data_IF_985618843666
#
_entry.id   IF_985618843666
#
_cell.length_a   1.000
_cell.length_b   1.000
_cell.length_c   1.000
_cell.angle_alpha   90.00
_cell.angle_beta   90.00
_cell.angle_gamma   90.00
#
_symmetry.space_group_name_H-M   'P 1'
#
loop_
_entity.id
_entity.type
_entity.pdbx_description
1 polymer ?
#
# COMPACT_ATOMS: atom_id res chain seq x y z
N UNK A 1 12.19 30.99 0.55
CA UNK A 1 12.25 29.37 0.10
C UNK A 1 10.69 28.32 -0.52
N UNK A 2 10.37 28.23 -1.27
CA UNK A 2 9.29 27.15 -1.58
C UNK A 2 9.28 25.97 -1.32
N UNK A 3 8.10 26.06 -0.34
CA UNK A 3 7.78 24.60 0.77
C UNK A 3 7.00 23.42 -0.24
N UNK A 4 7.37 22.92 -0.32
CA UNK A 4 6.89 21.69 -1.26
C UNK A 4 6.32 20.56 -0.37
N UNK A 5 5.93 20.84 0.53
CA UNK A 5 5.30 19.73 2.13
C UNK A 5 4.82 18.23 0.89
N UNK A 6 3.57 18.53 -0.06
CA UNK A 6 3.17 17.41 -0.23
C UNK A 6 4.03 16.35 -0.83
N UNK A 7 4.97 16.92 -1.99
CA UNK A 7 5.96 16.54 -2.77
C UNK A 7 6.87 15.72 -1.44
N UNK A 8 7.62 16.40 -0.61
CA UNK A 8 8.51 15.95 0.43
C UNK A 8 8.16 14.54 0.89
N UNK A 9 6.91 15.01 1.53
CA UNK A 9 5.51 13.81 2.13
C UNK A 9 5.49 12.81 1.54
N UNK A 10 5.38 12.97 0.37
CA UNK A 10 5.59 11.46 -0.73
C UNK A 10 6.33 10.83 -1.03
N UNK A 11 7.73 12.07 -1.39
CA UNK A 11 8.61 11.57 -1.59
C UNK A 11 9.45 10.00 0.02
N UNK A 12 9.43 10.85 0.84
CA UNK A 12 9.59 10.05 2.19
C UNK A 12 8.72 9.00 2.58
N UNK A 13 7.46 9.44 2.12
CA UNK A 13 6.16 8.38 3.03
C UNK A 13 6.35 7.19 2.17
N UNK A 14 6.69 7.49 0.63
CA UNK A 14 6.62 6.36 -0.46
C UNK A 14 7.52 5.01 -0.32
N UNK A 15 7.35 4.48 0.71
CA UNK A 15 8.51 2.99 1.34
C UNK A 15 7.17 1.97 0.94
N UNK A 16 8.14 1.08 0.81
CA UNK A 16 7.46 -0.47 -0.03
C UNK A 16 7.03 -1.25 1.24
N UNK A 17 6.06 -2.06 1.35
CA UNK A 17 5.21 -2.64 2.72
C UNK A 17 5.98 -3.79 2.89
N UNK A 18 6.08 -3.96 4.07
CA UNK A 18 6.80 -5.06 5.01
C UNK A 18 5.94 -5.76 6.24
N UNK A 19 4.81 -5.87 5.28
CA UNK A 19 4.32 -7.28 6.37
C UNK A 19 4.48 -8.74 5.67
N UNK A 20 4.36 -9.75 6.71
CA UNK A 20 4.41 -10.85 6.16
C UNK A 20 3.95 -11.43 5.08
N UNK A 21 2.50 -10.56 5.03
CA UNK A 21 1.59 -10.85 3.66
C UNK A 21 1.64 -10.22 2.45
N UNK A 22 2.04 -9.15 2.40
CA UNK A 22 2.99 -8.25 1.70
C UNK A 22 3.97 -9.10 0.38
N UNK A 23 4.49 -9.64 1.73
CA UNK A 23 5.91 -10.63 1.15
C UNK A 23 5.42 -11.96 0.22
N UNK A 24 4.53 -12.06 1.29
CA UNK A 24 4.28 -13.58 0.42
C UNK A 24 3.57 -13.01 -0.95
N UNK A 25 2.35 -12.35 -1.00
CA UNK A 25 1.89 -11.97 -2.28
C UNK A 25 2.99 -11.47 -3.61
N UNK A 26 3.85 -10.77 -2.79
CA UNK A 26 4.63 -10.37 -4.31
C UNK A 26 5.74 -11.59 -4.44
N UNK A 27 6.03 -12.46 -3.92
CA UNK A 27 6.70 -13.75 -4.07
C UNK A 27 5.46 -14.88 -4.63
N UNK A 28 4.69 -14.46 -4.76
CA UNK A 28 3.88 -15.90 -5.26
C UNK A 28 3.05 -15.24 -6.43
N UNK A 29 2.94 -13.76 -6.66
CA UNK A 29 2.73 -13.17 -7.97
C UNK A 29 3.73 -13.50 -8.88
N UNK A 30 4.61 -13.08 -7.98
CA UNK A 30 6.47 -13.47 -9.05
C UNK A 30 6.45 -14.91 -9.76
N UNK A 31 6.10 -15.74 -8.85
CA UNK A 31 6.24 -17.22 -8.99
C UNK A 31 5.24 -17.73 -10.19
N UNK A 32 4.42 -16.60 -10.07
CA UNK A 32 2.78 -17.15 -11.09
C UNK A 32 3.47 -16.54 -12.75
N UNK A 33 3.85 -15.87 -12.57
CA UNK A 33 4.41 -15.02 -14.09
C UNK A 33 5.62 -15.49 -14.07
N UNK A 34 6.59 -16.56 -13.14
CA UNK A 34 7.31 -17.10 -13.41
C UNK A 34 6.66 -18.57 -14.29
N UNK A 35 5.89 -18.68 -13.35
CA UNK A 35 4.97 -20.48 -14.22
C UNK A 35 4.62 -20.17 -15.67
N UNK A 36 3.78 -18.74 -15.93
CA UNK A 36 3.49 -18.73 -16.94
C UNK A 36 4.72 -18.90 -18.06
N UNK A 37 5.50 -17.84 -17.99
CA UNK A 37 7.00 -18.09 -18.75
C UNK A 37 7.47 -19.44 -18.48
N UNK A 38 7.60 -20.19 -17.79
CA UNK A 38 7.92 -21.48 -17.74
C UNK A 38 7.04 -22.37 -18.55
N UNK A 39 5.56 -22.32 -18.74
CA UNK A 39 5.20 -22.97 -19.47
C UNK A 39 5.53 -23.04 -21.02
N UNK A 40 5.54 -21.62 -21.41
CA UNK A 40 6.30 -21.35 -22.52
C UNK A 40 7.27 -21.78 -23.06
N UNK A 41 8.43 -22.15 -22.33
CA UNK A 41 9.89 -22.41 -22.56
C UNK A 41 9.54 -23.75 -22.14
N UNK A 42 8.69 -24.46 -21.64
CA UNK A 42 8.53 -25.90 -21.22
C UNK A 42 7.82 -26.62 -22.10
N UNK A 43 6.68 -25.69 -22.89
CA UNK A 43 6.64 -26.80 -24.56
C UNK A 43 7.88 -26.69 -25.42
N UNK A 44 8.56 -26.14 -25.97
CA UNK A 44 9.18 -25.77 -25.96
C UNK A 44 10.63 -27.34 -25.90
N UNK A 45 10.86 -27.16 -24.88
CA UNK A 45 11.88 -28.32 -23.99
C UNK A 45 11.32 -29.26 -24.08
N UNK A 46 10.16 -29.64 -23.74
CA UNK A 46 9.34 -30.80 -23.49
C UNK A 46 7.87 -31.24 -24.49
N UNK A 47 7.97 -30.83 -25.79
CA UNK A 47 7.04 -31.11 -27.28
C UNK A 47 6.45 -32.23 -26.64
N UNK A 48 6.36 -33.02 -25.89
CA UNK A 48 6.24 -34.77 -26.15
C UNK A 48 5.21 -34.61 -24.90
N UNK A 49 5.35 -33.58 -23.89
CA UNK A 49 4.22 -33.61 -22.76
C UNK A 49 3.05 -32.85 -23.52
N UNK A 50 2.68 -32.25 -24.32
CA UNK A 50 1.02 -32.31 -24.99
C UNK A 50 0.49 -33.61 -25.84
N UNK A 51 1.26 -34.50 -26.21
CA UNK A 51 1.11 -35.86 -26.85
C UNK A 51 -0.24 -36.27 -26.03
N UNK A 52 -1.47 -37.01 -27.02
CA UNK A 52 -2.28 -37.70 -26.19
C UNK A 52 -2.91 -37.26 -25.63
N UNK A 53 -3.22 -38.42 -24.05
CA UNK A 53 -4.08 -37.94 -22.68
C UNK A 53 -2.73 -37.44 -21.73
N UNK A 54 -1.66 -37.28 -22.08
CA UNK A 54 -0.70 -36.60 -20.94
C UNK A 54 -1.04 -35.23 -20.61
N UNK A 55 -1.66 -34.08 -21.85
CA UNK A 55 -1.56 -33.12 -21.64
C UNK A 55 -2.96 -32.78 -20.79
N UNK A 56 -3.60 -33.73 -20.74
CA UNK A 56 -4.86 -33.91 -19.69
C UNK A 56 -4.65 -33.79 -17.97
N UNK A 57 -3.43 -34.19 -17.67
CA UNK A 57 -2.67 -33.74 -16.30
C UNK A 57 -1.81 -32.66 -16.11
N UNK A 58 -1.73 -32.09 -17.27
CA UNK A 58 -1.39 -30.65 -16.87
C UNK A 58 -1.77 -29.56 -16.37
N UNK A 59 -3.58 -29.95 -16.91
CA UNK A 59 -4.48 -28.59 -16.26
C UNK A 59 -4.57 -28.90 -14.62
N UNK A 60 -5.31 -30.06 -14.49
CA UNK A 60 -5.57 -30.24 -13.02
C UNK A 60 -3.78 -29.72 -12.09
N UNK A 61 -2.92 -30.42 -12.83
CA UNK A 61 -1.02 -29.77 -12.01
C UNK A 61 -1.37 -28.29 -12.19
N UNK A 62 -1.51 -27.62 -12.85
CA UNK A 62 -0.78 -25.86 -12.94
C UNK A 62 -2.46 -25.68 -12.33
N UNK A 63 -3.52 -26.01 -12.25
CA UNK A 63 -4.75 -25.31 -11.46
C UNK A 63 -4.63 -25.65 -10.18
N UNK A 64 -3.74 -26.67 -9.56
CA UNK A 64 -3.81 -26.93 -8.05
C UNK A 64 -2.43 -25.77 -7.70
N UNK A 65 -1.60 -25.68 -8.06
CA UNK A 65 -0.28 -24.93 -8.14
C UNK A 65 -0.81 -22.82 -7.94
N UNK A 66 -1.22 -22.85 -9.44
CA UNK A 66 -2.06 -21.49 -9.33
C UNK A 66 -2.46 -21.24 -8.08
N UNK A 67 -3.63 -22.13 -7.55
CA UNK A 67 -4.67 -22.19 -7.03
C UNK A 67 -3.82 -22.06 -5.45
N UNK A 68 -2.97 -22.68 -4.82
CA UNK A 68 -1.96 -22.40 -4.08
C UNK A 68 -1.23 -21.16 -3.78
N UNK A 69 -0.73 -20.64 -5.42
CA UNK A 69 -0.15 -19.13 -4.94
C UNK A 69 -1.17 -18.28 -5.20
N UNK A 70 -2.63 -18.29 -5.19
CA UNK A 70 -3.47 -17.43 -4.99
C UNK A 70 -3.85 -17.52 -3.69
N UNK A 71 -3.71 -18.21 -2.82
CA UNK A 71 -4.03 -18.24 -1.27
C UNK A 71 -3.50 -17.15 -0.58
N UNK A 72 -2.42 -16.04 -0.68
CA UNK A 72 -2.17 -15.23 -0.03
C UNK A 72 -3.24 -14.17 -0.55
N UNK A 73 -3.91 -13.89 -1.54
CA UNK A 73 -4.69 -13.13 -2.27
C UNK A 73 -6.69 -13.10 -1.70
N UNK A 74 -6.56 -14.56 -1.29
CA UNK A 74 -7.82 -15.21 -0.32
C UNK A 74 -7.65 -14.46 1.10
N UNK A 75 -6.35 -14.63 1.90
CA UNK A 75 -6.50 -13.85 2.87
C UNK A 75 -6.53 -12.94 3.00
N UNK A 76 -8.08 -11.95 3.71
CA UNK A 76 -8.58 -10.57 3.73
C UNK A 76 -8.10 -9.84 4.76
N UNK A 77 -7.22 -8.85 4.47
CA UNK A 77 -6.75 -8.03 5.58
C UNK A 77 -7.51 -7.12 6.50
N UNK A 78 -8.15 -8.42 7.45
CA UNK A 78 -9.25 -7.45 8.33
C UNK A 78 -8.58 -7.15 9.16
N UNK A 79 -7.27 -7.68 9.73
CA UNK A 79 -7.15 -7.32 11.15
C UNK A 79 -5.58 -6.33 10.53
N UNK A 80 -5.44 -5.03 11.08
CA UNK A 80 -4.21 -4.63 10.37
C UNK A 80 -3.45 -4.96 11.81
N UNK A 81 -1.74 -4.88 11.28
CA UNK A 81 -1.00 -5.75 12.32
C UNK A 81 -0.49 -5.33 13.59
N UNK A 82 -1.21 -3.89 13.37
CA UNK A 82 -1.17 -3.01 14.74
C UNK A 82 -2.47 -2.33 14.77
N UNK A 83 -3.40 -2.43 16.14
CA UNK A 83 -4.25 -1.50 15.33
C UNK A 83 -4.11 -0.26 15.40
N UNK A 84 -4.99 0.38 14.94
CA UNK A 84 -4.96 1.61 14.45
C UNK A 84 -5.51 2.55 15.85
N UNK A 85 -4.80 3.89 16.14
CA UNK A 85 -5.21 4.59 17.24
C UNK A 85 -5.71 5.99 16.44
N UNK A 86 -6.85 6.48 17.31
CA UNK A 86 -7.37 7.87 17.14
C UNK A 86 -6.01 9.06 17.29
N UNK A 87 -6.26 9.61 16.69
CA UNK A 87 -5.50 11.14 16.23
C UNK A 87 -6.07 12.38 15.86
N UNK A 88 -5.15 12.99 16.53
CA UNK A 88 -5.35 14.61 15.93
C UNK A 88 -4.26 15.48 15.00
N UNK A 89 -5.36 16.07 13.60
CA UNK A 89 -3.83 16.13 12.69
C UNK A 89 -4.19 17.24 12.71
N UNK A 90 -3.34 18.21 12.58
CA UNK A 90 -2.86 19.68 12.23
C UNK A 90 -2.45 19.70 10.77
N UNK A 91 -3.62 20.71 10.33
CA UNK A 91 -3.43 20.53 8.60
C UNK A 91 -1.98 21.93 8.41
N UNK A 92 -0.67 21.56 7.58
CA UNK A 92 0.14 22.35 7.13
C UNK A 92 -0.10 23.27 5.82
N UNK A 93 0.48 24.24 6.36
CA UNK A 93 0.68 25.12 4.85
C UNK A 93 1.81 24.74 4.36
N UNK A 94 0.86 25.07 2.74
CA UNK A 94 2.35 24.46 1.76
C UNK A 94 2.23 25.93 0.67
N UNK A 95 3.28 25.34 -0.11
CA UNK A 95 3.94 26.73 -1.23
C UNK A 95 2.69 26.14 -2.57
N UNK A 96 2.68 24.73 -2.71
CA UNK A 96 2.12 23.77 -3.56
C UNK A 96 0.40 24.14 -3.99
N UNK A 97 0.52 24.70 -5.28
CA UNK A 97 -0.74 24.99 -6.61
C UNK A 97 -1.53 23.80 -5.84
N UNK A 98 -2.83 24.01 -5.69
CA UNK A 98 -4.31 22.98 -5.53
C UNK A 98 -3.87 22.10 -6.81
N UNK A 99 -3.16 22.43 -8.17
CA UNK A 99 -3.39 21.23 -8.96
C UNK A 99 -2.42 20.53 -9.01
N UNK A 100 -0.76 20.64 -8.25
CA UNK A 100 0.04 19.94 -7.94
C UNK A 100 -0.47 18.82 -6.86
N UNK A 101 -1.82 19.40 -6.17
CA UNK A 101 -2.01 18.55 -4.98
C UNK A 101 -2.74 17.46 -5.27
N UNK A 102 -3.69 17.71 -6.47
CA UNK A 102 -4.72 16.91 -6.94
C UNK A 102 -4.28 15.84 -7.40
N UNK A 103 -4.48 14.20 -7.30
CA UNK A 103 -4.09 12.92 -7.48
C UNK A 103 -5.46 12.73 -8.42
N UNK A 104 -5.22 11.89 -9.34
CA UNK A 104 -6.96 10.97 -9.90
C UNK A 104 -6.96 11.20 -11.36
N UNK A 105 -7.63 10.76 -11.93
CA UNK A 105 -7.40 10.05 -13.42
C UNK A 105 -8.98 10.96 -14.07
N UNK A 106 -9.88 10.59 -13.55
CA UNK A 106 -11.25 11.53 -13.47
C UNK A 106 -11.84 12.14 -12.44
N UNK A 107 -12.48 13.31 -13.04
CA UNK A 107 -13.57 14.17 -11.69
C UNK A 107 -14.07 13.44 -10.55
N UNK A 108 -14.61 12.28 -10.77
CA UNK A 108 -15.46 11.55 -10.03
C UNK A 108 -14.36 10.82 -8.87
N UNK A 109 -12.75 10.52 -9.08
CA UNK A 109 -11.74 10.10 -8.48
C UNK A 109 -10.86 11.01 -7.86
N UNK A 110 -11.17 11.97 -8.44
CA UNK A 110 -10.06 13.01 -8.19
C UNK A 110 -9.78 13.28 -6.57
N UNK A 111 -8.44 13.16 -5.71
CA UNK A 111 -8.36 13.65 -4.35
C UNK A 111 -7.51 14.51 -4.05
N UNK A 112 -7.80 15.41 -2.91
CA UNK A 112 -6.92 16.52 -2.53
C UNK A 112 -6.07 16.32 -1.76
N UNK A 113 -4.41 16.19 -1.77
CA UNK A 113 -3.42 15.85 -0.72
C UNK A 113 -3.48 17.18 -0.03
N UNK A 114 -3.61 16.37 1.00
CA UNK A 114 -3.55 17.94 2.00
C UNK A 114 -2.53 17.47 2.58
N UNK A 115 -1.44 18.18 3.70
CA UNK A 115 -0.36 17.50 4.23
C UNK A 115 -1.08 18.10 5.50
N UNK A 116 -0.56 17.27 6.30
CA UNK A 116 -0.88 17.17 8.11
C UNK A 116 0.30 16.37 9.15
N UNK A 117 0.54 17.38 10.01
CA UNK A 117 0.91 17.00 11.34
C UNK A 117 -0.01 16.26 12.38
N UNK A 118 0.51 14.97 12.56
CA UNK A 118 -0.45 14.11 13.62
C UNK A 118 0.35 13.69 14.44
N UNK A 119 -0.94 14.01 16.03
CA UNK A 119 -0.38 13.76 17.32
C UNK A 119 -1.94 12.75 17.83
N UNK A 120 -0.80 11.33 17.86
CA UNK A 120 -1.91 9.98 18.45
C UNK A 120 -1.91 10.57 20.10
N UNK A 121 -3.26 10.13 19.89
CA UNK A 121 -3.93 10.15 21.74
C UNK A 121 -3.33 9.03 22.56
N UNK A 122 -2.42 8.15 22.43
CA UNK A 122 -1.74 7.14 23.05
C UNK A 122 -0.48 7.75 23.12
N UNK A 123 -0.16 8.79 23.07
CA UNK A 123 0.99 9.53 23.41
C UNK A 123 2.23 9.14 22.66
N UNK A 124 2.13 7.94 21.43
CA UNK A 124 3.10 7.78 20.55
C UNK A 124 3.40 8.81 19.58
N UNK A 125 4.76 8.71 19.27
CA UNK A 125 5.49 9.29 18.24
C UNK A 125 4.41 10.29 17.59
N UNK A 126 4.68 11.73 17.36
CA UNK A 126 4.01 12.41 16.03
C UNK A 126 4.51 11.83 14.67
N UNK A 127 3.96 12.57 13.63
CA UNK A 127 4.28 12.69 12.53
C UNK A 127 3.35 12.96 11.75
N UNK A 128 4.27 13.02 10.11
CA UNK A 128 3.60 13.51 9.30
C UNK A 128 2.97 12.37 8.24
N UNK A 129 2.15 13.05 7.37
CA UNK A 129 1.56 12.81 6.75
C UNK A 129 1.03 13.27 5.65
N UNK A 130 0.17 12.69 4.49
CA UNK A 130 -0.99 13.40 3.30
C UNK A 130 -2.12 12.40 3.70
N UNK A 131 -3.13 13.43 3.75
CA UNK A 131 -4.37 13.17 3.94
C UNK A 131 -5.26 13.17 1.72
N UNK A 132 -5.98 12.52 1.82
CA UNK A 132 -6.97 12.62 0.63
C UNK A 132 -8.14 12.84 1.30
N UNK A 133 -8.29 14.60 0.23
CA UNK A 133 -9.41 14.93 0.74
C UNK A 133 -10.66 14.84 -0.92
N UNK A 134 -11.80 13.63 -0.43
CA UNK A 134 -12.09 13.42 -1.73
C UNK A 134 -13.57 14.59 -1.95
N UNK A 135 -13.92 14.77 -3.32
CA UNK A 135 -15.14 15.78 -3.93
C UNK A 135 -14.33 17.26 -3.58
N UNK A 136 -13.18 17.48 -3.96
CA UNK A 136 -12.58 18.55 -3.76
C UNK A 136 -13.39 19.52 -5.09
N UNK A 137 -13.54 18.69 -6.32
CA UNK A 137 -14.04 19.44 -7.27
C UNK A 137 -15.90 19.64 -7.86
N UNK A 138 -16.15 19.17 -6.43
CA UNK A 138 -17.86 20.10 -5.88
C UNK A 138 -17.41 21.12 -5.77
N UNK A 139 -18.43 22.38 -5.95
CA UNK A 139 -18.72 23.30 -6.24
C UNK A 139 -19.52 23.93 -4.55
N UNK A 140 -18.68 24.39 -4.03
CA UNK A 140 -18.68 25.40 -3.13
C UNK A 140 -17.07 24.49 -2.45
N UNK A 141 -16.71 23.65 -2.11
CA UNK A 141 -15.40 22.72 -1.26
C UNK A 141 -14.71 24.19 -1.22
N UNK A 142 -14.24 24.05 0.30
CA UNK A 142 -13.19 24.88 0.64
C UNK A 142 -12.17 24.40 1.11
N UNK A 143 -10.64 24.03 1.13
CA UNK A 143 -9.86 23.86 1.22
C UNK A 143 -9.76 24.12 2.70
N UNK A 144 -9.63 23.15 4.12
CA UNK A 144 -9.55 23.38 5.32
C UNK A 144 -8.16 24.36 5.21
N UNK A 145 -8.24 25.14 6.42
CA UNK A 145 -7.20 26.51 6.51
C UNK A 145 -5.88 25.54 7.08
N UNK A 146 -5.11 26.50 6.56
CA UNK A 146 -3.63 25.58 7.93
C UNK A 146 -3.87 26.14 9.18
N UNK A 147 -3.33 25.14 10.02
CA UNK A 147 -3.67 25.49 11.87
C UNK A 147 -4.94 24.58 11.37
N UNK A 148 -6.01 24.30 11.17
CA UNK A 148 -7.29 23.36 11.81
C UNK A 148 -6.81 21.97 12.31
N UNK A 149 -7.26 21.89 12.91
CA UNK A 149 -7.45 20.67 13.71
C UNK A 149 -8.63 19.42 13.09
N UNK A 150 -7.94 18.24 13.16
CA UNK A 150 -9.05 17.13 12.13
C UNK A 150 -9.25 15.97 13.16
N UNK A 151 -10.18 15.58 14.33
CA UNK A 151 -9.95 14.35 14.61
C UNK A 151 -10.23 13.43 13.31
N UNK A 152 -9.36 12.73 13.59
CA UNK A 152 -8.93 11.22 12.66
C UNK A 152 -8.58 9.89 13.22
N UNK A 153 -8.17 8.54 12.49
CA UNK A 153 -8.47 7.40 13.37
C UNK A 153 -6.91 6.97 12.33
N UNK A 154 -5.61 6.34 12.74
CA UNK A 154 -4.66 6.25 12.25
C UNK A 154 -5.23 5.35 11.71
N UNK A 155 -5.15 4.27 10.50
CA UNK A 155 -5.96 3.13 10.02
C UNK A 155 -5.03 1.93 10.78
N UNK A 156 -3.57 1.68 10.95
CA UNK A 156 -2.67 0.69 11.31
C UNK A 156 -1.44 1.70 11.62
N UNK A 157 -0.91 1.24 13.26
CA UNK A 157 0.37 1.74 14.12
C UNK A 157 1.44 1.77 13.31
N UNK A 158 2.08 3.05 12.89
CA UNK A 158 3.80 2.84 11.92
C UNK A 158 3.18 2.90 10.84
N UNK A 159 2.23 3.45 10.32
CA UNK A 159 1.91 3.78 8.69
C UNK A 159 0.74 5.29 8.87
N UNK A 160 1.29 6.26 8.26
CA UNK A 160 0.84 7.48 7.58
C UNK A 160 -1.05 7.36 7.02
N UNK A 161 -1.62 6.23 7.13
CA UNK A 161 -2.80 5.84 6.77
C UNK A 161 -3.54 6.57 7.29
N UNK A 162 -4.81 7.44 6.96
CA UNK A 162 -5.77 7.75 8.24
C UNK A 162 -6.68 7.95 7.33
N UNK A 163 -8.21 7.89 8.81
CA UNK A 163 -9.09 7.70 8.05
C UNK A 163 -10.37 8.50 9.05
N UNK A 164 -11.05 9.29 8.50
CA UNK A 164 -12.38 9.50 8.86
C UNK A 164 -13.08 9.02 10.19
N UNK A 165 -13.39 10.08 11.44
CA UNK A 165 -13.98 9.36 12.24
C UNK A 165 -15.12 10.04 12.66
N UNK A 166 -16.73 9.28 12.76
CA UNK A 166 -17.89 9.87 12.54
C UNK A 166 -17.70 10.98 13.22
N UNK A 167 -17.78 10.90 14.53
CA UNK A 167 -17.43 11.53 16.28
C UNK A 167 -16.28 11.59 16.69
N UNK A 168 -15.62 12.60 16.99
CA UNK A 168 -14.22 12.52 18.04
C UNK A 168 -14.78 12.37 19.55
N UNK A 169 -13.53 11.08 19.67
CA UNK A 169 -13.69 10.54 21.52
C UNK A 169 -13.31 11.61 22.05
N UNK A 170 -13.59 11.59 23.63
CA UNK A 170 -13.22 12.52 24.34
C UNK A 170 -11.70 12.78 24.90
N UNK A 171 -11.14 11.76 24.59
CA UNK A 171 -9.39 12.05 24.09
C UNK A 171 -9.47 13.08 23.26
N UNK A 172 -9.83 12.73 22.05
CA UNK A 172 -9.82 13.65 21.06
C UNK A 172 -9.85 15.44 20.95
N UNK A 173 -10.74 14.85 21.70
CA UNK A 173 -11.40 16.53 21.86
C UNK A 173 -10.72 17.24 23.15
N UNK A 174 -10.18 16.45 24.06
CA UNK A 174 -8.85 17.20 24.85
C UNK A 174 -7.86 17.62 24.70
N UNK A 175 -7.24 16.33 23.72
CA UNK A 175 -6.10 16.66 22.93
C UNK A 175 -6.01 18.20 21.76
N UNK A 176 -7.37 18.08 21.21
CA UNK A 176 -7.86 19.43 20.24
C UNK A 176 -7.64 20.24 21.64
N UNK A 177 -7.96 20.83 22.50
CA UNK A 177 -8.13 22.14 22.89
C UNK A 177 -6.98 22.20 23.46
N UNK A 178 -6.07 21.36 23.69
CA UNK A 178 -4.77 21.35 24.54
C UNK A 178 -4.12 22.60 23.23
N UNK A 179 -3.97 21.33 22.22
CA UNK A 179 -3.46 22.20 20.88
C UNK A 179 -3.84 23.47 20.56
N UNK A 180 -4.89 23.64 20.71
CA UNK A 180 -5.59 24.93 20.07
C UNK A 180 -5.03 25.56 21.56
N UNK A 181 -4.86 26.01 22.45
CA UNK A 181 -4.10 26.81 23.57
C UNK A 181 -2.63 26.53 23.39
N UNK A 182 -1.99 25.62 23.25
CA UNK A 182 -0.57 25.69 22.90
C UNK A 182 -0.20 24.58 20.96
N UNK A 183 -0.14 25.83 20.11
CA UNK A 183 0.05 25.12 19.27
C UNK A 183 1.38 24.60 18.96
N UNK A 184 2.47 25.40 19.44
CA UNK A 184 3.74 24.91 19.37
C UNK A 184 3.82 23.11 19.79
N UNK A 185 3.32 22.58 20.95
CA UNK A 185 3.15 21.43 21.47
C UNK A 185 3.43 20.27 20.55
N UNK A 186 2.92 20.39 19.06
CA UNK A 186 2.91 19.74 17.95
C UNK A 186 3.69 20.41 16.96
N UNK A 187 5.35 19.61 16.73
CA UNK A 187 6.08 20.82 16.22
C UNK A 187 5.71 20.03 14.53
N UNK A 188 6.11 21.41 13.45
CA UNK A 188 5.53 20.81 11.83
C UNK A 188 6.78 19.98 11.14
N UNK A 189 8.12 19.34 12.20
CA UNK A 189 9.24 19.08 11.93
C UNK A 189 9.45 17.31 12.37
N UNK A 190 7.91 16.98 12.80
CA UNK A 190 7.68 15.45 13.00
C UNK A 190 8.19 14.32 11.75
N UNK A 191 8.48 13.25 11.81
CA UNK A 191 9.19 12.60 10.78
C UNK A 191 7.85 11.91 9.90
N UNK A 192 8.02 11.39 8.73
CA UNK A 192 7.19 11.22 7.78
C UNK A 192 7.29 9.68 7.96
N UNK A 193 5.88 9.32 8.65
CA UNK A 193 5.48 8.02 7.88
C UNK A 193 5.36 7.22 6.72
N UNK A 194 5.65 5.75 6.67
CA UNK A 194 5.31 5.58 4.98
C UNK A 194 3.60 5.25 4.79
N UNK A 195 3.35 5.68 3.65
CA UNK A 195 1.90 5.41 3.49
C UNK A 195 2.10 3.86 3.36
N UNK A 196 0.35 3.41 3.67
CA UNK A 196 0.39 1.50 2.99
C UNK A 196 0.32 1.77 2.03
N UNK A 197 1.83 1.02 1.34
CA UNK A 197 2.08 0.62 -0.56
C UNK A 197 1.54 -0.18 -0.58
N UNK A 198 1.23 -0.42 -2.07
CA UNK A 198 0.09 -1.40 -2.54
C UNK A 198 1.99 -2.95 -2.41
N UNK A 199 1.12 -4.05 -2.15
CA UNK A 199 1.31 -5.21 -1.62
C UNK A 199 2.92 -5.41 -3.34
N UNK A 200 2.61 -5.28 -4.33
CA UNK A 200 3.39 -5.75 -5.28
C UNK A 200 4.11 -4.07 -5.82
N UNK A 201 4.52 -3.19 -5.19
CA UNK A 201 5.35 -2.06 -5.00
C UNK A 201 6.82 -2.83 -5.16
N UNK A 202 7.90 -2.35 -5.95
CA UNK A 202 9.20 -2.94 -5.81
C UNK A 202 10.34 -1.85 -5.50
N UNK A 203 10.35 -1.20 -4.35
CA UNK A 203 11.25 -0.02 -4.48
C UNK A 203 12.23 -0.18 -3.96
N UNK A 204 12.47 -1.37 -3.26
CA UNK A 204 13.80 -1.53 -2.60
C UNK A 204 14.48 -2.66 -3.06
N UNK A 205 15.96 -2.87 -3.08
CA UNK A 205 16.57 -4.49 -3.92
C UNK A 205 16.02 -5.16 -3.43
N UNK A 206 15.31 -5.82 -2.22
CA UNK A 206 15.01 -6.83 -1.69
C UNK A 206 13.80 -7.35 -2.17
N UNK A 207 12.52 -6.17 -2.50
CA UNK A 207 11.47 -5.84 -3.23
C UNK A 207 11.72 -7.06 -4.60
N UNK A 208 12.96 -6.39 -4.89
CA UNK A 208 13.21 -6.80 -6.56
C UNK A 208 13.52 -8.48 -6.56
N UNK A 209 14.30 -8.91 -5.39
CA UNK A 209 14.61 -9.92 -5.37
C UNK A 209 13.75 -11.27 -4.97
N UNK A 210 12.65 -10.50 -4.28
CA UNK A 210 11.39 -11.40 -3.87
C UNK A 210 10.93 -11.83 -5.19
N UNK A 211 10.43 -10.59 -6.39
CA UNK A 211 10.12 -10.95 -7.14
C UNK A 211 10.51 -11.59 -8.42
N UNK A 212 12.35 -10.95 -8.30
CA UNK A 212 12.59 -11.58 -9.62
C UNK A 212 12.77 -13.59 -9.15
N UNK A 213 13.41 -14.08 -8.07
CA UNK A 213 13.12 -15.14 -7.38
C UNK A 213 12.19 -15.85 -7.37
N UNK A 214 11.04 -15.62 -6.96
CA UNK A 214 9.67 -15.86 -7.69
C UNK A 214 9.68 -16.09 -9.05
N UNK A 215 9.95 -15.20 -10.09
CA UNK A 215 9.62 -15.76 -11.42
C UNK A 215 10.96 -16.58 -11.76
N UNK A 216 11.95 -16.83 -11.36
CA UNK A 216 13.01 -18.06 -11.72
C UNK A 216 12.03 -19.34 -11.08
N UNK A 217 12.04 -19.11 -9.59
CA UNK A 217 11.08 -20.54 -9.53
C UNK A 217 10.05 -21.29 -9.96
N UNK A 218 8.80 -19.87 -10.07
CA UNK A 218 7.74 -20.66 -11.23
C UNK A 218 8.12 -20.81 -12.22
N UNK A 219 9.39 -20.51 -13.08
CA UNK A 219 9.45 -20.93 -14.62
C UNK A 219 10.79 -22.57 -13.93
N UNK A 220 10.96 -22.70 -13.03
CA UNK A 220 11.78 -23.78 -12.71
C UNK A 220 10.53 -25.04 -12.53
N UNK A 221 9.58 -24.42 -11.30
CA UNK A 221 8.56 -25.33 -11.37
C UNK A 221 7.97 -25.71 -12.66
N UNK A 222 7.68 -25.19 -13.45
CA UNK A 222 7.07 -25.11 -14.81
C UNK A 222 7.68 -26.42 -15.68
N UNK A 223 8.62 -26.36 -15.63
CA UNK A 223 10.08 -27.04 -16.42
C UNK A 223 9.68 -28.42 -15.52
N UNK A 224 9.66 -28.59 -14.13
CA UNK A 224 9.88 -29.81 -13.64
C UNK A 224 8.34 -30.25 -13.94
N UNK A 225 7.67 -29.98 -13.80
CA UNK A 225 5.89 -30.44 -13.91
C UNK A 225 5.86 -31.11 -15.21
N UNK A 226 6.18 -29.77 -16.47
CA UNK A 226 6.32 -30.52 -17.79
C UNK A 226 7.28 -31.71 -17.96
N UNK A 227 8.13 -31.85 -17.60
CA UNK A 227 9.13 -33.09 -17.74
C UNK A 227 8.96 -33.96 -16.94
N UNK A 228 7.92 -34.36 -15.44
CA UNK A 228 7.26 -35.10 -14.87
C UNK A 228 6.50 -35.69 -15.69
N UNK A 229 5.23 -35.12 -16.27
CA UNK A 229 4.35 -35.67 -17.31
C UNK A 229 5.18 -35.74 -18.60
N UNK A 230 6.04 -35.49 -18.93
CA UNK A 230 6.23 -36.27 -20.38
C UNK A 230 6.99 -37.30 -20.03
N UNK A 231 7.52 -37.77 -19.22
CA UNK A 231 7.90 -38.99 -18.55
C UNK A 231 6.78 -40.56 -18.06
N UNK A 232 5.41 -39.84 -18.02
CA UNK A 232 3.97 -40.54 -17.72
C UNK A 232 3.95 -40.91 -19.09
#
# INVERSE_FOLDING_TARGET
MSTNVVAEIWREGNLPAARPIDHARRVCTGTLWGLGAGVVLGLIAFPNALVGSRALYLIPAFAVVAFLLALPWLIRDKTPAAPGVDVVARVLGTDESRRMRTVGNSRRKQALMVPVVVRPVDKSADFRTVIAVHGAEQAGFAESKPGTLLPLRQTEKGYGGLANVEQASPEQEALMRSLEQRPKLLPNTAPVLPFKPQSLDRVTTGDQLEWWGGMIAGALLAAVIMGIVSLL
#
